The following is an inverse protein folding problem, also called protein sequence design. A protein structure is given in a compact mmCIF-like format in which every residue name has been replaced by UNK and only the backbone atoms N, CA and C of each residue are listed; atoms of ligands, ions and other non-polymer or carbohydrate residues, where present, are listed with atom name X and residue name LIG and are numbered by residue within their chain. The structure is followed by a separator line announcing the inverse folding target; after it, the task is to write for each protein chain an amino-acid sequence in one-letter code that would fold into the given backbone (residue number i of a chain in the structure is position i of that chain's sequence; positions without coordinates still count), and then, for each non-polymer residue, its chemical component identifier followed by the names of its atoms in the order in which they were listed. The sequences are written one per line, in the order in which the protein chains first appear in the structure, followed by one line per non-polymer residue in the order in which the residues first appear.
data_IF_631266099924
#
_entry.id   IF_631266099924
#
_cell.length_a   1.000
_cell.length_b   1.000
_cell.length_c   1.000
_cell.angle_alpha   90.00
_cell.angle_beta   90.00
_cell.angle_gamma   90.00
#
_symmetry.space_group_name_H-M   'P 1'
#
loop_
_entity.id
_entity.type
_entity.pdbx_description
1 polymer ?
#
# COMPACT_ATOMS: atom_id res chain seq x y z
N UNK A 1 17.59 -49.25 7.58
CA UNK A 1 16.86 -50.12 8.82
C UNK A 1 15.86 -48.74 9.10
N UNK A 2 14.54 -48.70 9.19
CA UNK A 2 13.53 -47.73 9.37
C UNK A 2 14.19 -47.40 11.04
N UNK A 3 13.86 -45.91 10.96
CA UNK A 3 14.28 -45.44 12.19
C UNK A 3 13.64 -45.72 13.39
N UNK A 4 13.81 -46.74 14.63
CA UNK A 4 13.07 -46.79 15.40
C UNK A 4 12.69 -46.05 16.50
N UNK A 5 13.18 -44.89 16.23
CA UNK A 5 12.42 -43.81 17.15
C UNK A 5 11.89 -42.91 17.14
N UNK A 6 11.12 -43.20 15.87
CA UNK A 6 9.93 -42.69 15.65
C UNK A 6 8.60 -43.63 15.54
N UNK A 7 8.88 -44.83 15.73
CA UNK A 7 7.72 -45.39 16.28
C UNK A 7 7.16 -45.33 18.00
N UNK A 8 8.52 -45.18 18.82
CA UNK A 8 7.94 -45.15 19.94
C UNK A 8 7.35 -44.20 20.33
N UNK A 9 7.26 -42.35 19.63
CA UNK A 9 6.24 -41.29 19.77
C UNK A 9 5.08 -41.47 18.89
N UNK A 10 4.74 -42.54 18.46
CA UNK A 10 3.44 -42.78 17.64
C UNK A 10 2.08 -43.56 18.25
N UNK A 11 2.02 -43.17 19.42
CA UNK A 11 1.60 -44.60 20.38
C UNK A 11 0.42 -43.41 21.60
N UNK A 12 0.19 -42.65 21.21
CA UNK A 12 -0.74 -41.90 22.30
C UNK A 12 -0.83 -40.42 22.18
N UNK A 13 -2.22 -40.02 21.75
CA UNK A 13 -1.98 -38.31 20.69
C UNK A 13 -1.67 -37.80 19.63
N UNK A 14 -1.36 -38.74 18.39
CA UNK A 14 -1.00 -38.58 16.89
C UNK A 14 -1.77 -37.60 16.75
N UNK A 15 -3.17 -37.60 16.24
CA UNK A 15 -3.77 -36.63 15.71
C UNK A 15 -3.88 -35.55 16.12
N UNK A 16 -3.80 -35.17 17.36
CA UNK A 16 -3.88 -33.82 17.86
C UNK A 16 -3.05 -33.04 17.59
N UNK A 17 -1.65 -33.68 17.64
CA UNK A 17 -0.02 -33.51 17.77
C UNK A 17 -0.25 -32.95 16.05
N UNK A 18 -0.48 -34.02 15.29
CA UNK A 18 -0.31 -34.44 13.73
C UNK A 18 -1.29 -32.34 13.49
N UNK A 19 -2.31 -32.25 13.79
CA UNK A 19 -3.55 -31.18 13.96
C UNK A 19 -2.86 -29.69 14.07
N UNK A 20 -2.22 -29.86 15.44
CA UNK A 20 -1.52 -28.56 16.50
C UNK A 20 -0.43 -28.30 15.30
N UNK A 21 0.32 -29.20 14.75
CA UNK A 21 2.15 -28.90 14.17
C UNK A 21 1.71 -28.96 12.71
N UNK A 22 0.33 -29.35 12.00
CA UNK A 22 0.46 -29.00 10.49
C UNK A 22 -0.17 -27.53 9.96
N UNK A 23 0.71 -26.81 9.35
CA UNK A 23 0.71 -25.30 8.56
C UNK A 23 0.32 -25.63 7.14
N UNK A 24 -0.19 -26.74 6.62
CA UNK A 24 -0.47 -26.93 5.10
C UNK A 24 -1.68 -26.09 4.63
N UNK A 25 -2.77 -25.66 5.79
CA UNK A 25 -4.12 -25.14 5.53
C UNK A 25 -4.03 -23.78 4.96
N UNK A 26 -2.64 -23.39 5.49
CA UNK A 26 -2.70 -21.56 5.29
C UNK A 26 -0.91 -21.60 4.68
N UNK A 27 -0.02 -22.49 4.56
CA UNK A 27 1.10 -22.66 3.40
C UNK A 27 1.06 -23.04 2.23
N UNK A 28 -0.31 -23.53 2.23
CA UNK A 28 -0.56 -24.16 0.74
C UNK A 28 -0.73 -23.20 -0.42
N UNK A 29 -0.30 -21.68 0.48
CA UNK A 29 -0.42 -20.60 -0.46
C UNK A 29 1.00 -20.57 -1.01
N UNK A 30 1.81 -20.85 -1.05
CA UNK A 30 3.14 -21.25 -0.99
C UNK A 30 3.54 -21.98 -2.33
N UNK A 31 2.88 -22.79 -2.77
CA UNK A 31 3.03 -24.01 -3.52
C UNK A 31 3.34 -23.97 -5.09
N UNK A 32 3.43 -22.58 -5.58
CA UNK A 32 3.91 -21.89 -6.80
C UNK A 32 5.55 -21.60 -6.42
N UNK A 33 6.00 -21.08 -5.22
CA UNK A 33 7.37 -20.53 -4.58
C UNK A 33 8.51 -22.10 -4.50
N UNK A 34 7.52 -22.69 -4.11
CA UNK A 34 7.74 -24.27 -3.44
C UNK A 34 8.51 -24.87 -4.46
N UNK A 35 7.13 -24.98 -6.22
CA UNK A 35 7.78 -25.90 -6.80
C UNK A 35 9.08 -24.62 -7.65
N UNK A 36 8.58 -23.91 -7.92
CA UNK A 36 10.02 -22.55 -8.49
C UNK A 36 10.83 -23.11 -7.98
N UNK A 37 11.42 -23.20 -6.42
CA UNK A 37 12.56 -23.24 -5.82
C UNK A 37 12.56 -24.39 -6.16
N UNK A 38 12.34 -25.41 -6.01
CA UNK A 38 12.51 -27.21 -6.12
C UNK A 38 13.26 -27.52 -7.60
N UNK A 39 12.03 -26.93 -8.57
CA UNK A 39 12.82 -26.87 -10.29
C UNK A 39 14.46 -26.08 -10.07
N UNK A 40 14.46 -24.82 -9.59
CA UNK A 40 16.03 -24.20 -9.56
C UNK A 40 16.92 -25.25 -8.89
N UNK A 41 16.38 -25.53 -7.74
CA UNK A 41 17.45 -26.23 -7.12
C UNK A 41 17.54 -27.67 -7.44
N UNK A 42 17.05 -28.40 -8.26
CA UNK A 42 17.44 -29.25 -8.90
C UNK A 42 18.05 -28.93 -10.37
N UNK A 43 17.94 -28.14 -10.90
CA UNK A 43 18.83 -27.92 -12.29
C UNK A 43 20.64 -27.36 -11.47
N UNK A 44 20.28 -26.55 -10.02
CA UNK A 44 21.74 -26.77 -9.96
C UNK A 44 22.39 -28.04 -9.69
N UNK A 45 22.26 -28.75 -8.83
CA UNK A 45 22.55 -30.30 -8.39
C UNK A 45 23.00 -31.03 -9.36
N UNK A 46 21.87 -31.02 -11.29
CA UNK A 46 22.24 -31.84 -11.70
C UNK A 46 23.60 -30.50 -12.94
N UNK A 47 23.57 -29.48 -12.63
CA UNK A 47 24.94 -28.57 -13.14
C UNK A 47 26.45 -28.70 -12.35
N UNK A 48 26.23 -29.15 -10.71
CA UNK A 48 26.86 -29.94 -10.14
C UNK A 48 27.74 -31.44 -10.18
N UNK A 49 26.41 -31.93 -11.29
CA UNK A 49 26.97 -33.48 -11.25
C UNK A 49 26.64 -34.20 -9.93
N UNK A 50 25.88 -33.72 -9.14
CA UNK A 50 24.96 -34.05 -7.96
C UNK A 50 23.51 -35.45 -7.89
N UNK A 51 22.90 -34.76 -9.00
CA UNK A 51 22.04 -35.34 -9.77
C UNK A 51 22.42 -35.60 -11.42
N UNK A 52 21.77 -36.60 -11.93
CA UNK A 52 21.81 -36.95 -13.56
C UNK A 52 21.37 -35.94 -14.60
N UNK A 53 21.46 -35.44 -15.23
CA UNK A 53 20.38 -34.54 -16.16
C UNK A 53 18.99 -35.13 -16.47
N UNK A 54 18.63 -36.48 -16.50
CA UNK A 54 17.70 -37.27 -17.14
C UNK A 54 16.76 -37.26 -15.84
N UNK A 55 17.24 -37.13 -14.22
CA UNK A 55 16.58 -37.37 -13.36
C UNK A 55 16.44 -36.03 -13.08
N UNK A 56 17.48 -34.79 -13.51
CA UNK A 56 16.67 -33.75 -13.03
C UNK A 56 15.18 -33.14 -14.69
N UNK A 57 15.27 -33.22 -15.81
CA UNK A 57 14.78 -33.41 -16.34
C UNK A 57 13.33 -33.91 -16.15
N UNK A 58 13.45 -34.98 -15.13
CA UNK A 58 12.25 -35.88 -14.71
C UNK A 58 11.68 -35.36 -13.47
N UNK A 59 12.25 -34.30 -12.70
CA UNK A 59 12.07 -33.91 -11.72
C UNK A 59 11.02 -32.80 -11.80
N UNK A 60 11.79 -31.98 -13.26
CA UNK A 60 11.17 -30.77 -13.66
C UNK A 60 9.90 -30.96 -13.99
N UNK A 61 9.53 -32.20 -15.13
CA UNK A 61 8.63 -32.50 -15.62
C UNK A 61 7.35 -32.83 -14.58
N UNK A 62 7.80 -33.62 -13.77
CA UNK A 62 6.78 -34.01 -12.77
C UNK A 62 6.72 -33.06 -11.80
N UNK A 63 7.05 -31.86 -11.34
CA UNK A 63 6.74 -30.61 -10.22
C UNK A 63 6.04 -29.32 -11.20
N UNK A 64 6.25 -29.54 -12.45
CA UNK A 64 4.80 -28.84 -13.40
C UNK A 64 3.80 -29.43 -13.75
N UNK A 65 4.10 -30.90 -13.51
CA UNK A 65 2.30 -31.60 -13.79
C UNK A 65 1.93 -31.72 -12.23
N UNK A 66 2.44 -31.36 -11.34
CA UNK A 66 1.72 -31.09 -10.08
C UNK A 66 1.31 -29.55 -9.38
N UNK A 67 1.98 -28.68 -10.13
CA UNK A 67 2.08 -27.05 -10.76
C UNK A 67 0.68 -27.05 -11.00
N UNK A 68 0.21 -28.01 -12.21
CA UNK A 68 -1.08 -27.97 -13.17
C UNK A 68 -2.30 -28.37 -12.15
N UNK A 69 -1.69 -29.97 -11.49
CA UNK A 69 -3.11 -30.47 -10.84
C UNK A 69 -3.43 -29.50 -9.66
N UNK A 70 -2.52 -28.71 -8.76
CA UNK A 70 -3.26 -27.79 -8.55
C UNK A 70 -3.43 -26.52 -8.95
N UNK A 71 -3.18 -26.08 -9.64
CA UNK A 71 -3.94 -25.09 -10.33
C UNK A 71 -5.46 -24.94 -10.70
N UNK A 72 -5.44 -26.68 -11.81
CA UNK A 72 -6.94 -27.61 -12.13
C UNK A 72 -7.83 -27.71 -10.84
N UNK A 73 -7.85 -27.68 -9.37
CA UNK A 73 -8.03 -27.67 -8.16
C UNK A 73 -8.11 -29.47 -8.50
N UNK A 74 -7.28 -29.97 -9.31
CA UNK A 74 -7.30 -31.87 -8.57
C UNK A 74 -6.78 -32.18 -7.81
N UNK A 75 -5.68 -31.39 -7.23
CA UNK A 75 -4.53 -31.55 -5.74
C UNK A 75 -5.77 -31.90 -4.68
N UNK A 76 -5.60 -32.71 -4.17
CA UNK A 76 -6.44 -32.36 -2.79
C UNK A 76 -5.09 -31.96 -1.82
N UNK A 77 -5.36 -30.70 -0.83
CA UNK A 77 -4.89 -30.67 0.35
C UNK A 77 -5.49 -31.43 1.55
N UNK A 78 -4.61 -32.08 2.04
CA UNK A 78 -4.86 -33.07 2.91
C UNK A 78 -3.80 -32.96 4.81
N UNK A 79 -4.11 -32.55 5.61
CA UNK A 79 -3.70 -32.63 6.95
C UNK A 79 -2.27 -33.90 7.37
N UNK A 80 -2.63 -35.04 6.53
CA UNK A 80 -1.98 -36.26 6.91
C UNK A 80 -0.52 -35.44 5.44
N UNK A 81 -0.57 -34.25 5.43
CA UNK A 81 0.68 -33.54 4.93
C UNK A 81 0.79 -32.65 5.79
N UNK A 82 2.07 -32.68 6.74
CA UNK A 82 2.10 -31.90 7.52
C UNK A 82 1.98 -30.49 6.94
N UNK A 83 2.64 -29.87 5.96
CA UNK A 83 3.09 -28.53 5.15
C UNK A 83 3.15 -29.04 3.43
N UNK A 84 3.04 -27.77 2.51
CA UNK A 84 3.19 -27.68 1.18
C UNK A 84 4.22 -28.61 0.65
N UNK A 85 5.24 -28.33 1.15
CA UNK A 85 6.74 -28.88 0.85
C UNK A 85 6.31 -30.33 1.06
N UNK A 86 6.27 -31.12 1.99
CA UNK A 86 5.39 -32.71 2.02
C UNK A 86 4.63 -33.36 1.10
N UNK A 87 3.83 -32.07 0.48
CA UNK A 87 2.37 -32.50 -0.27
C UNK A 87 3.15 -32.50 -1.62
N UNK A 88 3.80 -31.72 -2.14
CA UNK A 88 4.53 -31.59 -3.33
C UNK A 88 5.64 -32.68 -3.66
N UNK A 89 6.43 -32.47 -2.77
CA UNK A 89 7.36 -34.01 -2.77
C UNK A 89 6.85 -34.94 -2.62
N UNK A 90 5.91 -35.31 -1.45
CA UNK A 90 5.06 -36.76 -1.88
C UNK A 90 4.14 -37.12 -3.50
N UNK A 91 3.45 -36.29 -3.68
CA UNK A 91 3.26 -36.18 -4.96
C UNK A 91 4.16 -36.00 -6.44
N UNK A 92 5.30 -35.47 -6.55
CA UNK A 92 6.24 -35.80 -7.15
C UNK A 92 6.63 -37.13 -7.39
N UNK A 93 7.07 -37.52 -5.80
CA UNK A 93 7.59 -38.95 -5.86
C UNK A 93 6.76 -40.16 -6.36
N UNK A 94 5.56 -39.80 -6.16
CA UNK A 94 4.37 -40.56 -7.04
C UNK A 94 4.62 -40.64 -8.35
N UNK A 95 4.62 -39.46 -9.09
CA UNK A 95 4.61 -39.23 -9.79
C UNK A 95 6.13 -39.85 -11.02
N UNK A 96 7.09 -39.72 -10.29
CA UNK A 96 8.35 -40.09 -10.73
C UNK A 96 9.17 -40.94 -10.17
N UNK A 97 8.85 -41.46 -9.22
CA UNK A 97 9.36 -42.76 -8.33
C UNK A 97 10.78 -42.38 -7.70
N UNK A 98 11.42 -42.78 -7.49
CA UNK A 98 13.06 -42.85 -6.87
C UNK A 98 13.42 -41.51 -7.15
N UNK A 99 13.35 -40.89 -8.48
CA UNK A 99 14.04 -39.42 -9.11
C UNK A 99 13.19 -38.49 -7.68
N UNK A 100 12.34 -38.14 -7.78
CA UNK A 100 11.56 -37.54 -6.81
C UNK A 100 12.66 -37.32 -5.31
N UNK A 101 12.58 -38.20 -5.02
CA UNK A 101 13.09 -38.39 -3.60
C UNK A 101 14.62 -37.45 -3.54
N UNK A 102 15.05 -37.46 -4.82
CA UNK A 102 16.29 -36.99 -5.11
C UNK A 102 16.20 -35.27 -4.90
N UNK A 103 15.00 -34.51 -4.73
CA UNK A 103 14.32 -33.01 -4.72
C UNK A 103 15.23 -32.26 -3.57
N UNK A 104 14.88 -33.29 -2.52
CA UNK A 104 15.54 -33.00 -1.14
C UNK A 104 17.33 -32.72 -1.04
N UNK A 105 17.63 -33.60 -1.49
CA UNK A 105 19.91 -33.42 -1.64
C UNK A 105 19.92 -32.14 -1.04
N UNK A 106 21.16 -32.01 -0.34
CA UNK A 106 21.47 -30.92 0.10
C UNK A 106 20.84 -29.70 0.69
N UNK A 107 19.29 -29.70 0.36
CA UNK A 107 18.74 -29.06 1.22
C UNK A 107 18.01 -29.39 2.15
N UNK A 108 17.26 -28.34 3.84
CA UNK A 108 16.43 -28.79 4.71
C UNK A 108 15.48 -27.85 4.59
N UNK A 109 14.54 -28.62 5.28
CA UNK A 109 13.03 -27.81 5.27
C UNK A 109 12.95 -26.12 5.93
N UNK A 110 14.18 -26.01 6.50
CA UNK A 110 14.47 -24.25 7.20
C UNK A 110 14.78 -23.92 5.62
N UNK A 111 15.61 -24.10 5.15
CA UNK A 111 16.12 -22.79 3.74
C UNK A 111 14.99 -22.82 2.78
N UNK A 112 14.61 -24.04 2.64
CA UNK A 112 13.12 -24.27 1.67
C UNK A 112 12.32 -23.64 1.66
N UNK A 113 11.23 -23.27 3.29
CA UNK A 113 10.41 -22.48 3.72
C UNK A 113 10.65 -20.89 3.86
N UNK A 114 12.27 -20.75 4.40
CA UNK A 114 12.68 -19.46 4.12
C UNK A 114 12.47 -18.87 3.06
N UNK A 115 13.22 -19.78 1.68
CA UNK A 115 13.38 -19.30 0.48
C UNK A 115 11.65 -19.20 -0.74
N UNK A 116 11.03 -19.78 -0.09
CA UNK A 116 9.71 -19.61 -0.85
C UNK A 116 8.87 -18.63 -0.05
N UNK A 117 8.58 -18.58 1.40
CA UNK A 117 8.38 -17.38 1.65
C UNK A 117 9.00 -15.78 1.35
N UNK A 118 10.05 -15.73 1.20
CA UNK A 118 11.01 -14.79 0.78
C UNK A 118 10.55 -14.57 -0.92
N UNK A 119 10.33 -15.21 -1.91
CA UNK A 119 9.57 -15.22 -2.75
C UNK A 119 8.39 -14.85 -3.38
N UNK A 120 7.61 -15.36 -2.17
CA UNK A 120 6.21 -15.13 -1.65
C UNK A 120 6.36 -13.26 -1.64
N UNK A 121 7.30 -13.05 -0.87
CA UNK A 121 7.01 -11.13 -0.50
C UNK A 121 7.65 -10.87 -1.63
N UNK A 122 8.84 -11.42 -2.31
CA UNK A 122 9.06 -10.35 -3.41
C UNK A 122 8.27 -10.48 -4.56
N UNK A 123 7.94 -11.40 -4.83
CA UNK A 123 6.43 -11.30 -5.90
C UNK A 123 5.56 -10.20 -5.57
N UNK A 124 4.86 -10.41 -4.28
CA UNK A 124 3.64 -9.70 -3.59
C UNK A 124 4.14 -8.40 -3.75
N UNK A 125 5.08 -7.76 -2.64
CA UNK A 125 5.68 -6.53 -3.38
C UNK A 125 6.17 -5.94 -4.23
N UNK A 126 6.38 -6.62 -5.57
CA UNK A 126 5.63 -6.09 -7.14
C UNK A 126 4.10 -5.86 -7.52
N UNK A 127 3.22 -6.81 -6.51
CA UNK A 127 2.40 -6.76 -7.13
C UNK A 127 1.77 -5.44 -6.70
N UNK A 128 1.61 -5.00 -5.73
CA UNK A 128 1.47 -4.03 -4.25
C UNK A 128 1.88 -2.31 -5.20
N UNK A 129 2.97 -2.58 -5.62
CA UNK A 129 4.09 -1.66 -6.56
C UNK A 129 3.10 -0.87 -7.86
N UNK A 130 2.65 -1.82 -8.37
CA UNK A 130 1.62 -2.04 -9.85
C UNK A 130 0.48 -0.89 -9.27
N UNK A 131 -0.75 -1.97 -7.90
CA UNK A 131 -1.49 -1.20 -7.89
C UNK A 131 -1.35 0.18 -7.12
N UNK A 132 -0.49 0.16 -6.69
CA UNK A 132 -0.26 1.70 -5.93
C UNK A 132 0.05 2.91 -7.56
N UNK A 133 1.04 2.15 -8.26
CA UNK A 133 1.45 3.28 -9.38
C UNK A 133 0.18 3.62 -10.49
N UNK A 134 -0.81 2.13 -10.22
CA UNK A 134 -2.15 2.74 -11.02
C UNK A 134 -3.11 3.51 -10.48
N UNK A 135 -3.15 4.03 -8.97
CA UNK A 135 -3.96 4.28 -8.14
C UNK A 135 -3.72 5.75 -8.08
N UNK A 136 -1.94 6.23 -8.04
CA UNK A 136 -1.35 7.20 -8.45
C UNK A 136 -1.83 7.94 -10.19
N UNK A 137 -1.53 7.17 -11.00
CA UNK A 137 -2.69 7.50 -11.99
C UNK A 137 -3.75 7.90 -12.03
N UNK A 138 -4.75 7.12 -11.21
CA UNK A 138 -6.01 7.87 -11.16
C UNK A 138 -6.01 9.02 -10.34
N UNK A 139 -5.15 9.58 -9.36
CA UNK A 139 -5.12 10.68 -8.89
C UNK A 139 -4.92 11.70 -9.77
N UNK A 140 -3.62 11.58 -10.56
CA UNK A 140 -3.34 12.31 -11.80
C UNK A 140 -4.47 12.72 -12.55
N UNK A 141 -4.82 11.96 -13.14
CA UNK A 141 -6.19 11.99 -13.66
C UNK A 141 -6.89 12.78 -13.61
N UNK A 142 -7.88 12.60 -12.16
CA UNK A 142 -8.90 13.04 -11.46
C UNK A 142 -8.44 15.07 -11.55
N UNK A 143 -6.91 14.90 -11.15
CA UNK A 143 -6.45 16.74 -10.66
C UNK A 143 -6.14 17.01 -12.10
N UNK A 144 -5.73 15.96 -12.90
CA UNK A 144 -6.20 17.38 -14.34
C UNK A 144 -7.50 17.76 -14.88
N UNK A 145 -8.48 17.04 -14.62
CA UNK A 145 -9.60 17.43 -14.67
C UNK A 145 -10.15 18.45 -13.61
N UNK A 146 -9.59 18.56 -12.27
CA UNK A 146 -10.04 19.70 -11.57
C UNK A 146 -9.42 20.74 -11.05
N UNK A 147 -8.36 20.94 -12.29
CA UNK A 147 -7.42 22.57 -11.66
C UNK A 147 -7.70 23.77 -11.39
N UNK A 148 -8.82 23.78 -11.75
CA UNK A 148 -9.37 24.99 -11.65
C UNK A 148 -10.47 24.85 -10.48
N UNK A 149 -11.22 23.81 -10.37
CA UNK A 149 -12.30 23.40 -9.49
C UNK A 149 -11.86 24.05 -7.81
N UNK A 150 -12.69 25.06 -7.41
CA UNK A 150 -12.25 25.75 -5.98
C UNK A 150 -12.91 24.66 -5.02
N UNK A 151 -11.87 24.35 -3.99
CA UNK A 151 -12.77 23.91 -2.64
C UNK A 151 -11.78 24.67 -1.32
N UNK A 152 -12.87 24.91 -0.79
CA UNK A 152 -12.24 25.51 1.11
C UNK A 152 -10.92 24.43 1.42
N UNK A 153 -9.71 24.59 1.56
CA UNK A 153 -8.54 24.19 1.88
C UNK A 153 -8.88 24.52 3.41
N UNK A 154 -8.72 23.59 4.55
CA UNK A 154 -9.05 22.87 6.11
C UNK A 154 -7.94 23.10 6.37
N UNK A 155 -7.69 23.73 7.96
CA UNK A 155 -6.98 23.05 8.96
C UNK A 155 -8.11 22.70 10.29
N UNK A 156 -7.35 22.00 11.22
CA UNK A 156 -8.52 22.40 12.40
C UNK A 156 -10.09 21.33 11.84
N UNK A 157 -10.20 21.16 10.37
CA UNK A 157 -11.31 21.07 10.06
C UNK A 157 -12.32 22.04 9.84
N UNK A 158 -11.08 23.34 10.29
CA UNK A 158 -12.10 25.33 9.66
C UNK A 158 -11.32 25.55 8.68
N UNK A 159 -12.43 25.99 7.83
CA UNK A 159 -12.04 26.85 6.16
C UNK A 159 -11.06 27.54 6.88
N UNK A 160 -9.86 27.68 5.65
CA UNK A 160 -8.72 28.41 5.57
C UNK A 160 -8.18 28.99 4.44
N UNK A 161 -7.78 28.87 3.29
CA UNK A 161 -7.75 29.42 2.30
C UNK A 161 -8.16 28.87 1.05
N UNK A 162 -9.06 29.19 -0.20
CA UNK A 162 -9.24 28.40 -1.44
C UNK A 162 -8.62 27.69 -1.99
N UNK A 163 -8.16 26.48 -2.51
CA UNK A 163 -7.57 25.74 -3.14
C UNK A 163 -7.96 24.93 -4.32
N UNK A 164 -7.21 24.60 -4.94
CA UNK A 164 -8.17 23.57 -6.23
C UNK A 164 -8.24 22.26 -5.40
N UNK A 165 -9.14 21.19 -6.17
CA UNK A 165 -9.46 20.12 -5.91
C UNK A 165 -8.46 19.07 -6.13
N UNK A 166 -7.99 19.38 -7.78
CA UNK A 166 -6.69 18.66 -8.64
C UNK A 166 -5.60 18.83 -7.35
N UNK A 167 -5.43 20.15 -6.98
CA UNK A 167 -4.29 19.95 -5.79
C UNK A 167 -4.47 19.23 -4.70
N UNK A 168 -5.27 19.08 -4.23
CA UNK A 168 -5.60 17.97 -2.99
C UNK A 168 -5.78 16.78 -3.75
N UNK A 169 -5.66 16.37 -4.65
CA UNK A 169 -5.76 15.03 -5.22
C UNK A 169 -3.81 14.22 -5.62
N UNK A 170 -2.98 15.59 -5.78
CA UNK A 170 -2.11 15.48 -5.80
C UNK A 170 -0.86 15.28 -4.53
N UNK A 171 -1.84 15.95 -3.68
CA UNK A 171 -0.67 15.93 -2.32
C UNK A 171 -1.12 14.06 -1.87
N UNK A 172 -2.62 13.26 -2.29
CA UNK A 172 -2.33 11.85 -2.10
C UNK A 172 -1.55 11.31 -3.38
N UNK A 173 -1.16 11.43 -4.50
CA UNK A 173 -0.79 11.03 -5.40
C UNK A 173 0.62 11.41 -4.31
N UNK A 174 0.98 12.21 -3.77
CA UNK A 174 2.81 12.27 -3.11
C UNK A 174 2.80 11.63 -2.35
N UNK A 175 1.97 11.25 -1.34
CA UNK A 175 1.73 10.27 0.01
C UNK A 175 1.79 8.68 -0.94
N UNK A 176 1.07 8.32 -1.98
CA UNK A 176 1.45 7.31 -2.64
C UNK A 176 2.54 6.72 -3.28
N UNK A 177 3.07 7.67 -3.71
CA UNK A 177 4.55 7.76 -3.99
C UNK A 177 5.41 7.46 -3.54
N UNK A 178 5.21 7.90 -2.29
CA UNK A 178 6.15 7.56 -1.07
C UNK A 178 6.08 6.22 -0.72
N UNK A 179 5.07 5.74 -0.89
CA UNK A 179 5.00 4.25 -0.33
C UNK A 179 5.28 3.33 -1.62
N UNK A 180 5.01 3.64 -2.72
CA UNK A 180 5.75 2.56 -4.03
C UNK A 180 7.15 3.01 -3.64
N UNK A 181 7.98 4.05 -3.11
CA UNK A 181 9.83 4.00 -2.78
C UNK A 181 9.62 3.12 -1.60
N UNK A 182 9.13 3.01 -0.55
CA UNK A 182 9.19 2.09 0.39
C UNK A 182 9.13 0.45 0.39
N UNK A 183 7.92 0.60 -0.82
CA UNK A 183 8.23 -0.75 -1.48
C UNK A 183 9.82 -1.34 -2.05
N UNK A 184 9.67 -0.66 -3.29
CA UNK A 184 11.26 -0.56 -3.83
C UNK A 184 12.29 -1.10 -2.98
N UNK A 185 12.86 0.27 -2.22
CA UNK A 185 13.84 0.28 -0.89
C UNK A 185 13.44 -1.49 -0.59
N UNK A 186 12.56 -1.89 0.23
CA UNK A 186 12.55 -3.24 0.77
C UNK A 186 12.58 -4.12 -0.42
N UNK A 187 12.37 -4.29 -1.11
CA UNK A 187 12.54 -5.41 -2.16
C UNK A 187 14.22 -5.41 -2.68
N UNK A 188 14.69 -4.36 -2.95
CA UNK A 188 16.26 -4.44 -3.00
C UNK A 188 16.82 -4.66 -1.85
N UNK A 189 16.82 -4.00 -0.68
CA UNK A 189 17.56 -4.68 0.43
C UNK A 189 17.30 -6.19 0.71
N UNK A 190 16.00 -6.90 0.14
CA UNK A 190 15.77 -8.32 0.50
C UNK A 190 15.56 -9.23 -0.52
N UNK A 191 16.50 -8.93 -1.82
CA UNK A 191 16.57 -9.24 -2.69
C UNK A 191 17.87 -10.37 -2.47
N UNK A 192 17.67 -11.37 -1.65
CA UNK A 192 18.74 -12.35 -1.59
C UNK A 192 18.21 -13.67 -1.13
N UNK A 193 19.04 -14.84 -2.28
CA UNK A 193 18.34 -16.23 -1.60
C UNK A 193 18.84 -16.65 -0.52
N UNK A 194 18.06 -17.05 0.42
CA UNK A 194 18.07 -18.34 1.39
C UNK A 194 18.48 -19.67 0.76
N UNK A 195 18.13 -20.38 -0.32
CA UNK A 195 18.71 -21.47 -0.44
C UNK A 195 19.87 -22.08 -0.40
N UNK A 196 20.19 -23.09 -0.45
CA UNK A 196 22.04 -23.54 0.06
C UNK A 196 22.24 -23.24 1.26
N UNK A 197 21.29 -23.16 2.45
CA UNK A 197 21.79 -22.46 3.82
C UNK A 197 21.96 -23.99 4.12
N UNK A 198 20.68 -24.70 4.18
CA UNK A 198 20.44 -26.01 4.63
C UNK A 198 19.85 -26.05 5.94
N UNK A 199 20.00 -26.98 7.02
CA UNK A 199 19.61 -26.36 8.17
C UNK A 199 19.69 -24.88 8.90
N UNK A 200 21.09 -24.51 8.76
CA UNK A 200 21.54 -23.40 9.55
C UNK A 200 23.35 -23.33 9.44
N UNK A 201 23.60 -24.12 8.74
CA UNK A 201 25.13 -24.35 8.94
C UNK A 201 25.53 -24.73 7.41
N UNK A 202 24.77 -24.26 6.32
CA UNK A 202 25.24 -24.97 4.72
C UNK A 202 25.45 -26.32 5.06
N UNK A 203 25.98 -27.31 3.33
CA UNK A 203 26.04 -28.11 3.51
C UNK A 203 27.21 -28.72 2.96
N UNK A 204 28.12 -30.06 3.15
CA UNK A 204 28.79 -30.47 2.54
C UNK A 204 29.27 -30.81 0.62
N UNK A 205 27.27 -30.32 0.72
CA UNK A 205 27.90 -31.16 -1.01
C UNK A 205 28.19 -29.75 -1.68
N UNK A 206 28.63 -30.01 -3.34
CA UNK A 206 29.42 -29.52 -3.63
C UNK A 206 28.38 -27.90 -4.61
N UNK A 207 27.51 -27.67 -4.18
CA UNK A 207 26.44 -26.98 -4.42
C UNK A 207 26.48 -25.42 -4.85
N UNK A 208 26.41 -24.55 -5.93
CA UNK A 208 26.25 -23.40 -6.21
C UNK A 208 25.04 -22.65 -6.09
N UNK A 209 25.14 -21.78 -4.71
CA UNK A 209 23.93 -21.17 -4.44
C UNK A 209 24.19 -20.07 -5.15
N UNK A 210 24.85 -19.71 -6.29
CA UNK A 210 24.93 -18.57 -6.99
C UNK A 210 24.01 -18.63 -8.19
N UNK A 211 24.38 -19.72 -8.67
CA UNK A 211 23.61 -20.11 -9.75
C UNK A 211 22.05 -20.72 -9.37
N UNK A 212 21.47 -20.72 -8.39
CA UNK A 212 20.50 -20.96 -7.81
C UNK A 212 19.58 -19.82 -7.65
N UNK A 213 20.21 -19.37 -7.05
CA UNK A 213 19.47 -17.51 -6.95
C UNK A 213 19.48 -16.54 -8.12
N UNK A 214 20.08 -17.03 -8.91
CA UNK A 214 20.28 -16.37 -10.51
C UNK A 214 19.06 -17.26 -11.21
N UNK A 215 18.90 -18.10 -11.14
CA UNK A 215 16.94 -19.27 -11.50
C UNK A 215 16.09 -18.67 -10.72
N UNK A 216 16.10 -17.99 -9.84
CA UNK A 216 15.03 -17.64 -8.85
C UNK A 216 14.81 -16.04 -9.01
N UNK A 217 16.36 -15.23 -9.39
CA UNK A 217 15.60 -13.94 -10.05
C UNK A 217 16.26 -13.17 -8.52
N UNK A 218 17.32 -13.82 -8.08
CA UNK A 218 17.72 -12.93 -6.83
C UNK A 218 18.70 -12.40 -7.39
N UNK A 219 19.40 -11.32 -6.49
CA UNK A 219 20.78 -11.02 -6.69
C UNK A 219 21.65 -11.57 -6.48
N UNK A 220 21.95 -11.93 -5.35
CA UNK A 220 22.78 -13.12 -4.82
C UNK A 220 22.42 -14.01 -3.85
N UNK A 221 22.90 -15.11 -3.17
CA UNK A 221 22.57 -15.92 -2.14
C UNK A 221 22.94 -14.83 -0.88
N UNK A 222 22.05 -14.91 0.10
CA UNK A 222 22.62 -14.25 1.60
C UNK A 222 23.71 -14.90 2.11
N UNK A 223 24.63 -13.88 2.31
CA UNK A 223 26.52 -14.73 3.45
C UNK A 223 26.62 -15.38 4.19
N UNK A 224 25.56 -15.33 5.22
CA UNK A 224 25.65 -16.22 6.22
C UNK A 224 24.38 -17.17 6.37
N UNK A 225 24.59 -18.65 6.49
CA UNK A 225 23.15 -19.70 6.23
C UNK A 225 22.37 -19.94 7.77
N UNK A 226 23.21 -19.30 9.04
CA UNK A 226 22.49 -19.11 10.07
C UNK A 226 21.14 -18.05 9.93
N UNK A 227 21.54 -16.73 9.62
CA UNK A 227 20.75 -15.52 9.78
C UNK A 227 19.91 -15.70 8.56
N UNK A 228 20.33 -16.29 7.37
CA UNK A 228 19.33 -16.81 6.17
C UNK A 228 18.22 -17.38 6.65
N UNK A 229 18.51 -18.84 7.02
CA UNK A 229 17.18 -19.61 7.64
C UNK A 229 16.25 -18.75 9.30
N UNK A 230 17.06 -17.75 9.98
CA UNK A 230 16.45 -17.12 11.28
C UNK A 230 15.36 -15.56 10.61
N UNK A 231 16.00 -15.13 9.61
CA UNK A 231 15.34 -13.74 9.05
C UNK A 231 14.16 -13.42 8.87
N UNK A 232 13.41 -12.99 9.30
CA UNK A 232 12.01 -12.58 8.76
C UNK A 232 11.86 -11.04 8.45
N UNK A 233 13.03 -10.31 8.46
CA UNK A 233 12.56 -8.73 8.10
C UNK A 233 12.64 -8.58 6.96
N UNK A 234 12.65 -9.44 6.18
CA UNK A 234 11.62 -9.44 4.20
C UNK A 234 10.09 -8.86 4.41
N UNK A 235 9.70 -9.99 5.52
CA UNK A 235 8.11 -10.10 5.97
C UNK A 235 7.63 -8.74 7.14
N UNK A 236 8.62 -8.24 8.01
CA UNK A 236 8.21 -7.53 8.38
C UNK A 236 8.38 -6.12 7.90
N UNK A 237 9.76 -6.20 7.38
CA UNK A 237 9.76 -4.97 5.77
C UNK A 237 8.29 -4.62 5.11
N UNK A 238 7.73 -6.07 4.47
CA UNK A 238 6.24 -5.89 3.95
C UNK A 238 5.18 -5.03 4.82
N UNK A 239 5.04 -5.50 5.91
CA UNK A 239 3.79 -5.72 6.65
C UNK A 239 4.32 -4.08 7.21
N UNK A 240 5.17 -3.03 7.15
CA UNK A 240 5.40 -2.10 8.20
C UNK A 240 5.20 -1.25 6.96
N UNK A 241 5.05 -1.26 5.39
CA UNK A 241 5.21 -0.86 4.14
C UNK A 241 3.79 -1.04 3.60
N UNK A 242 2.71 -2.17 4.45
CA UNK A 242 1.25 -2.30 3.89
C UNK A 242 0.52 -1.65 4.87
N UNK A 243 1.49 -1.54 6.47
CA UNK A 243 0.57 -0.86 7.53
C UNK A 243 0.83 0.70 7.05
N UNK A 244 1.90 1.25 6.61
CA UNK A 244 1.73 2.62 6.50
C UNK A 244 1.21 3.31 4.99
N UNK A 245 0.72 2.43 4.17
CA UNK A 245 -0.48 2.42 3.19
C UNK A 245 -1.58 2.69 3.16
N UNK A 246 -2.07 1.36 4.11
CA UNK A 246 -3.15 1.46 4.28
C UNK A 246 -3.30 3.04 5.57
N UNK A 247 -2.14 3.17 5.87
CA UNK A 247 -2.92 4.70 6.93
C UNK A 247 -3.04 5.59 6.04
N UNK A 248 -2.53 5.93 4.81
CA UNK A 248 -2.71 6.93 4.01
C UNK A 248 -4.33 6.46 3.41
N UNK A 249 -4.09 5.32 3.19
CA UNK A 249 -6.05 4.72 2.66
C UNK A 249 -7.33 5.33 3.21
N UNK A 250 -6.72 4.95 5.02
CA UNK A 250 -7.85 5.53 5.75
C UNK A 250 -7.63 6.32 5.94
N UNK A 251 -7.22 7.31 5.58
CA UNK A 251 -6.60 9.18 5.53
C UNK A 251 -7.67 9.34 4.54
N UNK A 252 -7.27 9.07 3.32
CA UNK A 252 -8.69 9.09 2.36
C UNK A 252 -10.16 9.11 2.43
N UNK A 253 -9.97 7.77 3.17
CA UNK A 253 -11.49 7.20 3.14
C UNK A 253 -12.22 8.08 4.08
N UNK A 254 -11.53 8.73 4.97
CA UNK A 254 -12.10 9.49 5.97
C UNK A 254 -12.75 10.89 5.39
N UNK A 255 -11.55 11.51 4.65
CA UNK A 255 -12.49 12.48 3.40
C UNK A 255 -13.41 12.23 2.66
N UNK A 256 -13.71 11.04 1.71
CA UNK A 256 -14.60 10.68 1.43
C UNK A 256 -15.96 10.60 2.36
N UNK A 257 -15.62 9.81 3.03
CA UNK A 257 -16.91 9.90 4.19
C UNK A 257 -17.21 11.06 4.42
N UNK A 258 -16.48 12.08 4.66
CA UNK A 258 -16.56 13.52 5.11
C UNK A 258 -17.52 14.42 3.96
N UNK A 259 -16.92 14.11 2.68
CA UNK A 259 -17.05 14.96 1.67
C UNK A 259 -18.42 14.38 0.77
N UNK A 260 -18.68 13.31 1.39
CA UNK A 260 -20.18 12.72 0.45
C UNK A 260 -21.29 12.53 1.64
N UNK A 261 -20.63 13.58 2.74
CA UNK A 261 -21.85 13.81 3.79
C UNK A 261 -23.26 14.87 2.96
N UNK A 262 -24.35 14.43 4.27
CA UNK A 262 -25.46 15.73 3.88
C UNK A 262 -24.97 17.17 3.89
N UNK A 263 -24.13 16.91 5.10
CA UNK A 263 -23.06 18.58 5.48
C UNK A 263 -22.29 18.69 4.13
N UNK A 264 -21.34 18.23 3.72
CA UNK A 264 -20.46 18.49 3.04
C UNK A 264 -20.85 18.46 1.31
N UNK A 265 -21.30 17.38 0.64
CA UNK A 265 -22.25 17.46 -0.24
C UNK A 265 -20.70 17.90 -1.39
N UNK A 266 -19.25 17.54 -1.19
CA UNK A 266 -18.47 17.52 -2.20
C UNK A 266 -18.25 16.63 -3.32
N UNK A 267 -18.49 15.83 -2.78
CA UNK A 267 -18.59 14.47 -3.69
C UNK A 267 -19.82 13.77 -3.16
N UNK A 268 -20.12 12.75 -4.73
CA UNK A 268 -20.98 11.42 -4.89
C UNK A 268 -20.49 10.66 -4.75
N UNK A 269 -20.84 9.52 -4.07
CA UNK A 269 -20.66 8.20 -4.63
C UNK A 269 -20.90 7.50 -5.93
N UNK A 270 -20.40 6.88 -6.98
CA UNK A 270 -21.20 6.17 -7.73
C UNK A 270 -21.97 4.86 -7.09
N UNK A 271 -23.09 4.75 -7.47
CA UNK A 271 -24.09 3.42 -7.16
C UNK A 271 -23.57 2.35 -6.83
N UNK A 272 -22.41 1.76 -7.80
CA UNK A 272 -21.69 0.87 -7.96
C UNK A 272 -20.55 0.33 -6.45
N UNK A 273 -20.84 1.34 -5.77
CA UNK A 273 -19.51 1.75 -4.50
C UNK A 273 -20.05 2.47 -3.12
N UNK A 274 -21.66 2.48 -3.76
CA UNK A 274 -23.09 2.86 -1.99
C UNK A 274 -23.59 1.92 -1.91
N UNK A 275 -24.16 2.20 -0.98
CA UNK A 275 -25.04 0.63 -0.66
C UNK A 275 -26.47 1.65 0.09
N UNK A 276 -27.53 1.52 -0.49
CA UNK A 276 -28.37 2.14 -0.13
C UNK A 276 -29.42 1.70 0.88
N UNK A 277 -30.01 2.43 1.84
CA UNK A 277 -30.92 1.61 2.80
C UNK A 277 -31.96 0.81 2.53
N UNK A 278 -32.59 -0.05 3.32
CA UNK A 278 -33.76 -0.94 3.04
C UNK A 278 -34.69 -0.48 3.42
N UNK A 279 -34.59 0.87 4.51
CA UNK A 279 -36.23 1.32 4.63
C UNK A 279 -35.77 3.27 4.18
N UNK A 280 -34.55 3.87 3.32
CA UNK A 280 -34.54 5.56 3.10
C UNK A 280 -34.01 4.90 1.85
N UNK A 281 -34.94 4.92 0.70
CA UNK A 281 -34.29 4.91 -0.35
C UNK A 281 -33.36 5.83 -1.15
N UNK A 282 -33.53 7.26 -0.12
CA UNK A 282 -32.41 8.50 -0.59
C UNK A 282 -31.45 8.60 0.37
N UNK A 283 -30.98 7.03 0.75
CA UNK A 283 -29.91 7.25 1.88
C UNK A 283 -28.55 6.23 1.06
N UNK A 284 -27.96 7.04 0.74
CA UNK A 284 -26.31 6.17 0.62
C UNK A 284 -25.13 6.13 1.29
N UNK A 285 -25.25 4.70 1.27
CA UNK A 285 -23.69 5.12 2.93
C UNK A 285 -22.62 5.23 2.19
N UNK A 286 -21.60 5.45 2.45
CA UNK A 286 -20.19 5.39 1.84
C UNK A 286 -19.57 3.87 2.82
N UNK A 287 -20.29 2.94 2.70
CA UNK A 287 -19.54 1.53 3.08
C UNK A 287 -18.36 1.53 3.01
N UNK A 288 -17.88 1.61 1.85
CA UNK A 288 -16.61 1.02 1.10
C UNK A 288 -15.38 2.05 1.94
N UNK A 289 -15.33 3.15 1.61
CA UNK A 289 -14.43 4.39 2.89
C UNK A 289 -14.38 3.45 4.21
N UNK A 290 -15.83 3.51 4.61
CA UNK A 290 -15.70 3.04 5.96
C UNK A 290 -14.76 1.58 6.18
N UNK A 291 -15.18 0.79 5.37
CA UNK A 291 -14.79 -0.73 5.79
C UNK A 291 -13.09 -0.51 4.84
N UNK A 292 -12.60 0.60 4.25
CA UNK A 292 -11.20 0.44 4.12
C UNK A 292 -10.74 1.19 5.57
N UNK A 293 -11.23 2.31 6.02
CA UNK A 293 -10.72 2.67 7.55
C UNK A 293 -10.93 1.81 8.17
N UNK A 294 -11.55 0.88 8.55
CA UNK A 294 -11.49 -0.02 9.41
C UNK A 294 -10.76 -1.33 9.23
N UNK A 295 -10.75 -1.22 7.80
CA UNK A 295 -9.50 -2.53 7.95
C UNK A 295 -8.20 -2.23 8.04
N UNK A 296 -7.50 -0.86 8.07
CA UNK A 296 -6.29 -0.66 8.97
C UNK A 296 -5.79 -1.38 10.51
N UNK A 297 -6.97 -1.36 11.17
CA UNK A 297 -6.41 -1.94 12.29
C UNK A 297 -6.20 -3.08 12.36
N UNK A 298 -6.84 -4.44 11.25
CA UNK A 298 -6.18 -5.59 11.73
C UNK A 298 -4.90 -5.67 10.82
N UNK A 299 -4.27 -4.94 9.43
CA UNK A 299 -2.67 -4.91 9.29
C UNK A 299 -1.86 -4.60 10.59
N UNK A 300 -2.27 -3.20 10.94
CA UNK A 300 -1.58 -3.11 12.25
C UNK A 300 -1.19 -4.58 13.25
N UNK A 301 -2.56 -4.83 13.57
CA UNK A 301 -2.41 -6.22 14.34
C UNK A 301 -1.20 -7.16 13.51
N UNK A 302 -1.65 -7.01 12.19
CA UNK A 302 -0.29 -8.47 11.72
C UNK A 302 1.07 -7.86 12.26
N UNK A 303 1.07 -6.85 11.56
CA UNK A 303 2.39 -6.40 12.02
C UNK A 303 3.08 -6.43 13.32
N UNK A 304 2.56 -5.85 14.42
CA UNK A 304 2.79 -6.31 15.80
C UNK A 304 2.93 -7.93 16.33
N UNK A 305 2.13 -8.59 15.85
CA UNK A 305 1.91 -9.66 16.16
C UNK A 305 3.60 -10.13 15.45
N UNK A 306 3.82 -10.22 14.51
CA UNK A 306 5.41 -11.01 13.84
C UNK A 306 6.31 -10.20 15.08
N UNK A 307 6.53 -8.74 15.04
CA UNK A 307 7.33 -8.45 16.14
C UNK A 307 7.18 -8.96 16.87
N UNK A 308 6.20 -9.34 17.65
CA UNK A 308 6.64 -9.97 19.27
C UNK A 308 6.64 -11.47 18.83
N UNK A 309 6.22 -11.81 17.64
CA UNK A 309 7.30 -13.63 17.30
C UNK A 309 8.66 -13.47 17.31
N UNK A 310 8.56 -12.45 16.41
CA UNK A 310 10.73 -12.18 16.25
C UNK A 310 11.44 -12.14 17.55
N UNK A 311 10.79 -10.93 18.57
CA UNK A 311 11.73 -11.03 19.43
C UNK A 311 11.71 -12.14 20.46
N UNK A 312 13.14 -11.81 21.02
CA UNK A 312 13.79 -12.87 21.74
C UNK A 312 14.14 -14.35 21.54
N UNK A 313 13.65 -14.22 20.46
CA UNK A 313 14.48 -15.62 18.76
C UNK A 313 15.56 -15.83 19.26
N UNK A 314 15.93 -17.27 19.63
CA UNK A 314 17.08 -17.45 19.63
C UNK A 314 17.66 -17.67 17.75
N UNK A 315 18.96 -17.68 17.44
CA UNK A 315 19.04 -17.98 15.72
C UNK A 315 18.97 -19.30 15.46
N UNK A 316 19.08 -19.29 14.50
CA UNK A 316 18.69 -20.31 13.27
C UNK A 316 16.94 -20.39 13.46
N UNK A 317 16.64 -21.43 13.25
CA UNK A 317 14.93 -22.09 13.02
C UNK A 317 14.30 -22.09 14.50
N UNK A 318 13.33 -22.06 14.54
CA UNK A 318 12.28 -21.95 16.33
C UNK A 318 11.00 -22.34 15.33
N UNK A 319 10.21 -23.62 16.20
CA UNK A 319 8.63 -23.66 15.66
C UNK A 319 7.80 -22.45 15.54
N UNK A 320 8.38 -21.28 16.27
CA UNK A 320 7.39 -19.95 16.50
C UNK A 320 7.31 -19.06 15.70
N UNK A 321 8.59 -19.75 14.25
CA UNK A 321 8.06 -19.20 13.17
C UNK A 321 7.59 -19.54 12.05
N UNK A 322 6.55 -20.71 12.44
CA UNK A 322 5.26 -21.07 11.41
C UNK A 322 4.25 -20.20 11.55
N UNK A 323 4.03 -19.23 12.70
CA UNK A 323 3.27 -17.98 13.12
C UNK A 323 3.43 -16.83 11.89
N UNK A 324 4.62 -16.82 11.05
CA UNK A 324 4.89 -15.74 10.67
C UNK A 324 4.20 -15.38 9.51
N UNK A 325 3.38 -16.25 8.87
CA UNK A 325 2.54 -16.44 7.51
C UNK A 325 1.57 -15.83 7.26
N UNK A 326 0.79 -16.51 8.35
CA UNK A 326 -0.75 -16.28 8.19
C UNK A 326 -1.31 -14.45 8.74
N UNK A 327 -0.28 -14.05 9.19
CA UNK A 327 -1.11 -12.42 9.16
C UNK A 327 -0.60 -11.59 8.34
N UNK A 328 0.60 -12.11 7.08
CA UNK A 328 1.48 -11.73 6.30
C UNK A 328 0.61 -12.06 4.71
N UNK A 329 -0.06 -13.42 5.12
CA UNK A 329 -1.13 -13.67 3.96
C UNK A 329 -1.98 -12.48 3.83
N UNK A 330 -2.90 -12.93 4.86
CA UNK A 330 -3.80 -12.01 5.69
C UNK A 330 -3.68 -10.01 5.07
N UNK A 331 -2.71 -9.54 5.40
CA UNK A 331 -2.42 -8.30 4.95
C UNK A 331 -2.41 -8.11 3.83
N UNK A 332 -1.44 -9.12 2.65
CA UNK A 332 -1.57 -8.75 1.56
C UNK A 332 -2.83 -9.06 0.96
N UNK A 333 -3.84 -9.67 1.14
CA UNK A 333 -4.78 -9.56 0.23
C UNK A 333 -5.83 -8.92 0.58
N UNK A 334 -5.47 -8.48 2.43
CA UNK A 334 -6.28 -6.93 2.64
C UNK A 334 -6.18 -5.49 1.39
N UNK A 335 -4.27 -5.36 1.37
CA UNK A 335 -4.05 -4.64 0.84
C UNK A 335 -4.19 -4.27 -0.86
N UNK A 336 -4.11 -5.58 -1.09
CA UNK A 336 -4.55 -5.46 -2.68
C UNK A 336 -5.70 -5.56 -3.13
N UNK A 337 -6.91 -5.95 -2.56
CA UNK A 337 -8.24 -5.58 -2.74
C UNK A 337 -8.60 -4.45 -1.83
N UNK A 338 -8.02 -3.70 -0.83
CA UNK A 338 -8.02 -2.17 -0.51
C UNK A 338 -7.81 -1.48 -1.60
N UNK A 339 -6.51 -1.32 -2.35
CA UNK A 339 -6.04 -0.57 -3.73
C UNK A 339 -7.24 -0.75 -4.24
N UNK A 340 -6.97 -2.14 -5.04
CA UNK A 340 -7.82 -1.88 -6.10
C UNK A 340 -9.71 -1.00 -5.94
N UNK A 341 -9.89 -1.25 -5.12
CA UNK A 341 -11.52 -0.87 -4.96
C UNK A 341 -11.53 0.92 -4.62
N UNK A 342 -10.34 1.28 -3.68
CA UNK A 342 -9.99 2.66 -3.85
C UNK A 342 -9.65 2.95 -5.23
N UNK A 343 -9.21 2.19 -6.03
CA UNK A 343 -8.72 3.23 -7.49
C UNK A 343 -10.20 3.09 -7.88
N UNK A 344 -11.27 2.08 -8.00
CA UNK A 344 -12.51 2.37 -8.56
C UNK A 344 -13.13 3.61 -8.37
N UNK A 345 -13.55 3.43 -6.75
CA UNK A 345 -14.15 4.61 -5.90
C UNK A 345 -13.04 6.00 -6.28
N UNK A 346 -12.30 6.70 -6.13
CA UNK A 346 -11.61 7.70 -6.79
C UNK A 346 -12.23 7.63 -8.29
N UNK A 347 -11.56 7.27 -9.23
CA UNK A 347 -12.34 7.10 -10.80
C UNK A 347 -13.78 7.08 -10.74
N UNK A 348 -14.68 6.84 -10.18
CA UNK A 348 -16.05 6.74 -10.58
C UNK A 348 -17.03 7.84 -9.68
N UNK A 349 -16.27 8.61 -8.52
CA UNK A 349 -16.76 9.63 -7.99
C UNK A 349 -17.47 10.73 -8.70
N UNK A 350 -18.28 11.21 -8.32
CA UNK A 350 -18.96 12.34 -8.98
C UNK A 350 -18.15 14.05 -8.10
N UNK A 351 -17.63 14.64 -9.17
CA UNK A 351 -17.42 15.98 -8.22
C UNK A 351 -18.27 16.98 -7.98
N UNK A 352 -18.40 17.41 -7.23
CA UNK A 352 -19.58 18.30 -7.08
C UNK A 352 -18.95 20.18 -7.22
N UNK A 353 -18.51 20.42 -7.97
CA UNK A 353 -17.72 21.67 -8.05
C UNK A 353 -18.44 23.24 -7.36
N UNK A 354 -20.19 23.62 -7.93
CA UNK A 354 -20.91 23.94 -7.16
C UNK A 354 -20.75 24.46 -5.95
N UNK A 355 -21.01 22.72 -4.94
CA UNK A 355 -20.90 22.79 -4.06
C UNK A 355 -19.94 23.03 -2.84
N UNK A 356 -18.51 22.65 -3.40
CA UNK A 356 -17.41 22.77 -3.10
C UNK A 356 -16.91 24.74 -2.87
N UNK A 357 -17.32 25.31 -4.31
CA UNK A 357 -17.26 26.54 -4.31
C UNK A 357 -18.59 27.28 -4.03
N UNK A 358 -19.60 26.90 -3.32
CA UNK A 358 -20.22 27.53 -2.40
C UNK A 358 -19.83 27.59 -1.06
N UNK A 359 -18.98 26.26 -0.53
CA UNK A 359 -18.69 26.27 0.77
C UNK A 359 -17.66 27.18 0.75
N UNK A 360 -16.58 27.96 -0.05
CA UNK A 360 -15.59 28.48 0.07
C UNK A 360 -16.07 30.18 0.48
N UNK A 361 -17.74 30.20 0.36
CA UNK A 361 -18.21 31.61 1.11
C UNK A 361 -18.63 31.44 2.46
N UNK A 362 -18.14 30.93 2.78
CA UNK A 362 -18.37 30.60 4.55
C UNK A 362 -17.01 30.37 5.30
N UNK A 363 -16.64 31.76 5.92
CA UNK A 363 -15.69 31.54 6.86
C UNK A 363 -14.36 32.54 6.15
N UNK A 364 -14.70 33.46 5.81
CA UNK A 364 -13.81 34.41 4.78
C UNK A 364 -12.62 34.37 4.41
N UNK A 365 -12.20 33.30 3.21
CA UNK A 365 -11.00 32.39 3.19
C UNK A 365 -10.26 33.29 2.13
N UNK A 366 -10.58 34.54 1.95
CA UNK A 366 -9.76 35.29 1.36
C UNK A 366 -9.31 36.37 2.32
N UNK A 367 -9.62 36.65 3.40
CA UNK A 367 -9.26 37.84 4.50
C UNK A 367 -7.99 38.06 4.50
N UNK A 368 -7.08 36.49 4.41
CA UNK A 368 -5.49 36.96 4.20
C UNK A 368 -4.57 37.68 3.10
N UNK A 369 -5.63 37.68 2.24
CA UNK A 369 -4.70 38.35 1.13
C UNK A 369 -5.46 39.51 0.98
N UNK A 370 -6.39 39.88 1.71
CA UNK A 370 -6.67 41.52 1.93
C UNK A 370 -5.21 41.89 2.71
N UNK A 371 -5.04 41.20 4.35
CA UNK A 371 -3.62 41.93 4.61
C UNK A 371 -2.67 41.76 3.77
N UNK A 372 -2.33 40.50 3.07
CA UNK A 372 -1.07 40.31 1.93
C UNK A 372 -0.97 41.89 0.92
N UNK A 373 -2.50 42.20 0.65
CA UNK A 373 -2.68 43.34 -0.11
C UNK A 373 -2.32 44.53 0.14
N UNK A 374 -2.65 45.06 1.57
CA UNK A 374 -2.32 45.84 2.46
C UNK A 374 -0.40 46.29 2.18
N UNK A 375 0.29 45.09 3.03
CA UNK A 375 1.48 45.03 2.79
C UNK A 375 2.42 44.95 1.89
N UNK A 376 2.04 44.42 0.69
CA UNK A 376 2.67 44.71 -0.45
C UNK A 376 2.37 45.75 -1.46
N UNK A 377 0.84 46.42 -1.36
CA UNK A 377 0.67 47.69 -2.13
C UNK A 377 0.90 48.79 -1.51
N UNK A 378 0.47 48.29 -0.03
CA UNK A 378 -0.05 49.65 0.59
C UNK A 378 1.55 49.66 1.41
N UNK A 379 2.46 48.93 1.59
CA UNK A 379 3.18 49.44 2.55
C UNK A 379 3.46 49.48 4.01
N UNK A 380 2.03 48.46 4.44
CA UNK A 380 1.82 48.98 5.59
C UNK A 380 2.33 47.31 6.45
N UNK A 381 2.77 47.79 7.79
CA UNK A 381 3.44 46.43 8.60
C UNK A 381 1.90 45.62 8.93
N UNK A 382 2.23 44.43 8.55
CA UNK A 382 1.71 43.02 8.65
C UNK A 382 0.35 43.38 10.00
N UNK A 383 0.84 43.92 11.00
CA UNK A 383 0.40 43.59 12.16
C UNK A 383 -1.22 44.84 12.26
N UNK A 384 -0.59 46.08 11.48
CA UNK A 384 -1.83 46.77 11.18
C UNK A 384 -2.42 46.66 10.16
N UNK A 385 -1.95 45.73 9.10
CA UNK A 385 -3.11 45.26 7.95
C UNK A 385 -3.74 44.08 8.64
N UNK A 386 -3.24 43.52 9.15
CA UNK A 386 -4.39 42.41 10.30
C UNK A 386 -5.44 43.10 11.08
N UNK A 387 -5.20 44.09 11.73
CA UNK A 387 -6.58 44.96 12.44
C UNK A 387 -7.33 45.14 11.38
N UNK A 388 -6.66 45.84 9.87
CA UNK A 388 -7.70 46.47 9.21
C UNK A 388 -8.67 45.13 8.58
N UNK A 389 -7.62 44.11 8.18
CA UNK A 389 -8.57 43.22 8.07
C UNK A 389 -9.58 42.58 8.95
N UNK A 390 -9.05 42.49 10.35
CA UNK A 390 -10.64 42.08 11.25
C UNK A 390 -11.88 43.34 11.03
N UNK A 391 -11.12 44.28 10.87
CA UNK A 391 -12.37 45.59 10.93
C UNK A 391 -13.12 45.00 9.61
N UNK A 392 -12.91 44.98 8.04
CA UNK A 392 -13.23 44.24 7.34
C UNK A 392 -14.13 42.83 7.23
N UNK A 393 -13.58 41.91 7.93
CA UNK A 393 -14.30 41.14 8.62
C UNK A 393 -15.66 41.39 9.10
N UNK A 394 -15.50 42.52 10.06
CA UNK A 394 -16.56 42.51 11.10
C UNK A 394 -17.79 43.21 10.27
N UNK A 395 -17.24 44.05 9.68
CA UNK A 395 -17.85 44.78 8.44
C UNK A 395 -18.71 43.76 7.49
N UNK A 396 -18.28 42.73 7.26
CA UNK A 396 -18.44 42.01 6.06
C UNK A 396 -19.62 41.07 6.73
N UNK A 397 -19.46 40.19 8.18
CA UNK A 397 -20.43 39.43 9.13
C UNK A 397 -21.72 40.23 9.59
N UNK A 398 -21.58 41.71 9.65
CA UNK A 398 -23.03 42.81 9.44
C UNK A 398 -23.25 43.15 8.40
N UNK A 399 -23.04 42.57 7.54
CA UNK A 399 -23.79 42.75 6.16
C UNK A 399 -24.60 41.24 5.83
N UNK A 400 -23.76 40.30 6.50
CA UNK A 400 -24.31 38.62 6.45
C UNK A 400 -23.56 38.16 4.74
N UNK A 401 -22.26 38.81 4.66
CA UNK A 401 -21.84 38.66 3.83
C UNK A 401 -20.33 37.83 3.49
N UNK A 402 -19.43 37.14 3.18
CA UNK A 402 -18.52 37.13 2.56
C UNK A 402 -17.61 38.04 2.66
N UNK A 403 -15.93 38.23 2.59
CA UNK A 403 -15.21 39.24 2.60
C UNK A 403 -15.18 39.31 0.69
N UNK A 404 -15.26 37.60 -0.29
CA UNK A 404 -15.11 37.78 -1.36
C UNK A 404 -16.57 38.45 -2.01
N UNK A 405 -17.53 38.48 -1.33
CA UNK A 405 -18.28 39.00 -1.95
C UNK A 405 -18.42 40.33 -1.70
N UNK A 406 -17.82 41.53 -0.79
CA UNK A 406 -18.00 42.77 -0.66
C UNK A 406 -17.52 43.98 -2.04
N UNK A 407 -18.29 44.74 -2.38
CA UNK A 407 -18.14 45.32 -3.05
C UNK A 407 -17.55 47.22 -2.94
N UNK A 408 -16.04 47.66 -3.57
CA UNK A 408 -15.46 48.51 -3.18
C UNK A 408 -16.01 49.78 -2.40
N UNK A 409 -17.68 49.88 -2.33
CA UNK A 409 -17.42 51.17 -1.24
C UNK A 409 -18.50 50.36 0.14
N UNK A 410 -18.56 49.03 0.26
CA UNK A 410 -18.46 48.32 1.79
C UNK A 410 -16.99 48.18 2.22
N UNK A 411 -16.38 47.91 1.44
CA UNK A 411 -14.50 47.77 1.43
C UNK A 411 -13.93 49.12 1.70
N UNK A 412 -14.67 50.22 1.41
CA UNK A 412 -14.08 51.65 2.03
C UNK A 412 -14.45 52.36 3.44
N UNK A 413 -15.96 51.74 3.37
CA UNK A 413 -16.90 52.34 4.39
C UNK A 413 -16.24 51.45 5.75
N UNK A 414 -15.45 50.39 5.61
CA UNK A 414 -15.19 49.60 6.62
C UNK A 414 -14.84 50.15 7.41
N UNK A 415 -13.15 50.70 7.46
CA UNK A 415 -12.21 51.76 8.13
C UNK A 415 -11.80 52.91 7.58
N UNK A 416 -11.27 54.00 8.00
CA UNK A 416 -10.47 55.15 7.63
C UNK A 416 -9.50 55.32 6.20
N UNK A 417 -8.67 53.89 7.09
CA UNK A 417 -7.77 53.71 6.50
C UNK A 417 -7.45 53.24 5.01
N UNK A 418 -8.99 52.48 4.70
CA UNK A 418 -9.24 52.18 3.11
C UNK A 418 -10.03 53.04 2.30
N UNK A 419 -10.33 54.36 2.76
CA UNK A 419 -11.31 55.31 2.19
C UNK A 419 -10.81 55.47 0.97
N UNK A 420 -9.71 55.24 0.54
CA UNK A 420 -9.10 55.65 -0.49
C UNK A 420 -8.39 54.41 -1.51
N UNK A 421 -8.75 53.11 -0.95
CA UNK A 421 -8.01 51.79 -1.52
C UNK A 421 -8.60 52.10 -2.83
N UNK A 422 -7.35 51.48 -3.45
CA UNK A 422 -7.46 51.24 -5.27
C UNK A 422 -8.50 49.88 -5.10
N UNK A 423 -9.68 50.17 -6.56
CA UNK A 423 -11.03 49.33 -6.89
C UNK A 423 -10.14 47.53 -7.24
N UNK A 424 -8.62 47.60 -7.31
CA UNK A 424 -7.95 46.33 -7.84
C UNK A 424 -8.13 45.85 -6.72
N UNK A 425 -8.34 45.97 -5.42
CA UNK A 425 -8.77 45.08 -3.97
C UNK A 425 -9.62 44.26 -4.03
N UNK A 426 -11.08 44.59 -5.08
CA UNK A 426 -12.24 43.72 -5.06
C UNK A 426 -11.71 42.26 -5.56
N UNK A 427 -10.77 42.55 -6.88
CA UNK A 427 -10.28 41.43 -7.66
C UNK A 427 -9.32 40.59 -7.05
N UNK A 428 -8.25 41.35 -5.98
CA UNK A 428 -8.15 40.48 -5.08
C UNK A 428 -8.31 39.27 -4.12
N UNK A 429 -9.56 40.08 -3.48
CA UNK A 429 -10.44 39.21 -2.95
C UNK A 429 -10.98 37.84 -3.37
N UNK A 430 -11.35 37.85 -4.94
CA UNK A 430 -12.42 36.87 -5.50
C UNK A 430 -11.29 35.21 -5.33
N UNK A 431 -12.24 34.40 -4.99
CA UNK A 431 -11.76 33.03 -4.69
C UNK A 431 -10.70 32.85 -5.55
N UNK A 432 -10.78 32.94 -6.74
CA UNK A 432 -9.85 32.90 -8.62
C UNK A 432 -8.92 33.12 -8.24
N UNK A 433 -8.27 34.79 -7.94
CA UNK A 433 -7.25 35.59 -7.59
C UNK A 433 -6.79 34.57 -6.32
N UNK A 434 -7.17 34.62 -5.33
CA UNK A 434 -6.83 34.22 -4.05
C UNK A 434 -5.73 32.53 -4.38
N UNK A 435 -6.82 32.05 -4.99
CA UNK A 435 -6.09 30.52 -5.15
C UNK A 435 -5.10 30.44 -6.20
N UNK A 436 -4.91 31.63 -7.22
CA UNK A 436 -3.98 31.40 -8.14
C UNK A 436 -2.67 32.46 -8.14
N UNK A 437 -2.55 33.15 -6.77
CA UNK A 437 -2.08 34.09 -6.28
C UNK A 437 -1.05 32.99 -5.58
N UNK A 438 -1.45 31.72 -4.97
CA UNK A 438 -0.28 30.92 -4.27
C UNK A 438 0.67 29.67 -5.22
N UNK A 439 1.24 30.98 -6.10
CA UNK A 439 2.45 30.27 -6.90
C UNK A 439 3.77 29.88 -6.86
N UNK A 440 4.12 30.06 -5.38
CA UNK A 440 5.33 29.34 -5.26
C UNK A 440 5.31 27.54 -5.31
N UNK A 441 6.45 27.33 -5.79
CA UNK A 441 6.79 25.90 -5.85
C UNK A 441 5.99 25.04 -4.86
N UNK A 442 4.77 24.31 -5.65
CA UNK A 442 3.95 23.18 -4.82
C UNK A 442 3.43 24.11 -3.97
N UNK A 443 2.71 25.25 -4.45
CA UNK A 443 1.35 25.89 -4.33
C UNK A 443 0.15 25.58 -4.85
N UNK A 444 -1.15 26.20 -4.77
CA UNK A 444 -2.14 25.57 -5.42
C UNK A 444 -2.62 26.30 -6.34
N UNK A 445 -1.95 27.55 -6.68
CA UNK A 445 -2.61 27.70 -8.08
C UNK A 445 -2.29 26.80 -8.97
N UNK A 446 -3.31 26.92 -10.22
CA UNK A 446 -3.47 26.57 -11.45
C UNK A 446 -2.30 25.85 -12.12
N UNK A 447 -1.48 26.69 -12.00
CA UNK A 447 -0.16 26.86 -12.89
C UNK A 447 0.78 25.55 -11.93
N UNK A 448 0.72 25.95 -11.04
CA UNK A 448 1.47 24.95 -9.82
C UNK A 448 0.98 22.89 -9.45
N UNK A 449 -0.44 23.38 -9.73
CA UNK A 449 -0.69 22.01 -9.86
C UNK A 449 -0.61 21.33 -10.87
N UNK A 450 -0.11 21.90 -12.21
CA UNK A 450 0.10 21.39 -13.43
C UNK A 450 1.16 21.00 -13.33
N UNK A 451 1.93 21.77 -13.22
CA UNK A 451 3.64 21.54 -12.36
C UNK A 451 3.58 19.87 -11.52
N UNK A 452 2.73 20.03 -10.96
CA UNK A 452 2.98 18.75 -9.96
C UNK A 452 2.15 17.47 -10.80
N UNK A 453 1.21 17.78 -11.81
CA UNK A 453 0.37 16.35 -12.38
C UNK A 453 1.43 15.89 -13.63
N UNK A 454 2.65 17.21 -14.10
CA UNK A 454 3.27 17.26 -15.16
C UNK A 454 4.72 15.72 -15.10
N UNK A 455 5.04 16.33 -13.78
CA UNK A 455 5.81 15.75 -12.97
C UNK A 455 5.88 14.42 -13.09
N UNK A 456 4.27 13.95 -12.59
CA UNK A 456 4.01 12.68 -12.44
C UNK A 456 3.34 12.01 -13.34
N UNK A 457 2.93 12.94 -14.03
CA UNK A 457 2.93 12.14 -15.62
C UNK A 457 4.19 11.55 -16.23
N UNK A 458 5.27 12.52 -16.18
CA UNK A 458 6.61 12.00 -16.39
C UNK A 458 7.23 10.53 -15.36
N UNK A 459 7.06 10.75 -14.66
CA UNK A 459 7.23 9.77 -13.04
C UNK A 459 6.69 8.97 -13.58
N UNK A 460 5.56 8.59 -13.97
CA UNK A 460 4.66 7.00 -14.58
C UNK A 460 5.12 6.32 -15.20
N UNK A 461 5.41 7.43 -16.45
CA UNK A 461 6.20 6.96 -17.98
C UNK A 461 7.49 6.33 -17.78
N UNK A 462 8.60 6.35 -16.37
CA UNK A 462 9.90 6.19 -16.27
C UNK A 462 9.78 4.80 -15.06
N UNK A 463 8.72 4.45 -14.15
CA UNK A 463 8.88 3.60 -13.25
C UNK A 463 7.57 2.49 -13.85
#
# INVERSE_FOLDING_TARGET
MPNTNNQILKNTNSKLLDIFNASIMFDKKLYSQDIKGSIAHSKMLALQNIITNDEQKSIEKGLLQVLEEIKSGEFEFSLEYEDIHMAVENRLTQIIGEAGKKVHTARSRNDQVCTDFTLYVQEKTKSIQNQIKELISTFVEIASKHTITIMPGMTHLQHAQPINFGFHMMAYANMFKRDFERFESSYIRNNYSPLGSAAMAGTPHNIDRFKTAELLGFLAPTQNAMDSVSNRDFALELLFNISTTMMHVSRISEELILWSSYEFRFIQMSDEYATTSSIMPQKKNPDVPELLRGKTGRVYGNLISLLTIMKSLPLAYNKDTQEDKEGVFDSVETIEISLNILNEVIKTMIVKEENMKSACKIGHLTATDLADYLVAKQNMPFRTAYYITKEVVQKANSLNKDISELNISEIRSSTKELENIDEEIVSYLSLENSMNSRNSFGGTSTKQTEVQIDYFKEWLSKS
#
